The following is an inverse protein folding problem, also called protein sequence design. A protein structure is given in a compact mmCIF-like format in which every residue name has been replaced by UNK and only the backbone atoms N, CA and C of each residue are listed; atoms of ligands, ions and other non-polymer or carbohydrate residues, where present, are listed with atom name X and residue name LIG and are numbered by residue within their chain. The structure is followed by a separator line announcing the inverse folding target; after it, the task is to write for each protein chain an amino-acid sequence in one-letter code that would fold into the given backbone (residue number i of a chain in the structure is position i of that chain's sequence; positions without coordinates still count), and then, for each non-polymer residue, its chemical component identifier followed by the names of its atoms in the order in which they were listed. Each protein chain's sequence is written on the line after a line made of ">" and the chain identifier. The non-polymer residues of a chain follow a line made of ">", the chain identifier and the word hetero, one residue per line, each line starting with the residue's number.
data_IF_530907402333
#
_entry.id   IF_530907402333
#
_cell.length_a   1.000
_cell.length_b   1.000
_cell.length_c   1.000
_cell.angle_alpha   90.00
_cell.angle_beta   90.00
_cell.angle_gamma   90.00
#
_symmetry.space_group_name_H-M   'P 1'
#
loop_
_entity.id
_entity.type
_entity.pdbx_description
1 polymer ?
#
# COMPACT_ATOMS: atom_id res chain seq x y z
N UNK A 1 -23.37 31.97 11.61
CA UNK A 1 -23.69 32.36 10.49
C UNK A 1 -24.14 32.08 9.76
N UNK A 2 -25.35 32.16 9.32
CA UNK A 2 -26.67 31.67 8.21
C UNK A 2 -25.66 31.45 6.88
N UNK A 3 -25.30 30.52 6.78
CA UNK A 3 -24.96 29.91 5.61
C UNK A 3 -26.20 29.92 4.68
N UNK A 4 -26.46 30.50 3.48
CA UNK A 4 -27.25 30.62 2.75
C UNK A 4 -27.36 28.84 1.94
N UNK A 5 -28.18 28.51 1.42
CA UNK A 5 -28.52 26.84 0.97
C UNK A 5 -28.55 27.02 -0.34
N UNK A 6 -28.05 26.15 -1.46
CA UNK A 6 -28.40 26.37 -2.73
C UNK A 6 -29.19 24.35 -2.63
N UNK A 7 -30.45 24.94 -2.82
CA UNK A 7 -31.29 23.51 -2.69
C UNK A 7 -31.91 23.73 -4.06
N UNK A 8 -31.21 21.96 -4.27
CA UNK A 8 -32.44 21.40 -6.07
C UNK A 8 -33.27 20.31 -5.24
N UNK A 9 -34.34 20.71 -5.43
CA UNK A 9 -35.76 20.05 -5.29
C UNK A 9 -35.65 18.69 -5.91
N UNK A 10 -36.45 17.84 -5.54
CA UNK A 10 -36.91 16.77 -6.37
C UNK A 10 -37.38 17.16 -7.72
N UNK A 11 -37.35 16.25 -8.53
CA UNK A 11 -38.19 16.57 -9.75
C UNK A 11 -37.37 17.95 -10.88
N UNK A 12 -36.29 18.63 -10.24
CA UNK A 12 -35.67 19.02 -10.70
C UNK A 12 -34.43 19.50 -11.17
N UNK A 13 -33.82 19.91 -11.99
CA UNK A 13 -32.65 19.52 -13.16
C UNK A 13 -31.99 21.04 -13.01
N UNK A 14 -30.44 20.99 -12.84
CA UNK A 14 -29.42 21.52 -12.84
C UNK A 14 -28.08 21.49 -13.63
N UNK A 15 -27.92 22.11 -14.71
CA UNK A 15 -26.72 21.61 -15.61
C UNK A 15 -25.63 22.51 -15.80
N UNK A 16 -24.62 22.09 -15.16
CA UNK A 16 -23.48 23.15 -15.81
C UNK A 16 -22.74 22.72 -16.28
N UNK A 17 -22.34 23.81 -17.67
CA UNK A 17 -22.14 23.91 -18.71
C UNK A 17 -20.75 23.74 -19.10
N UNK A 18 -19.73 23.34 -20.39
CA UNK A 18 -18.58 22.98 -20.91
C UNK A 18 -17.85 24.27 -20.50
N UNK A 19 -18.03 25.76 -20.80
CA UNK A 19 -16.68 26.65 -20.82
C UNK A 19 -17.19 27.52 -20.03
N UNK A 20 -17.91 28.19 -18.75
CA UNK A 20 -17.72 28.91 -17.76
C UNK A 20 -17.59 28.35 -16.37
N UNK A 21 -16.72 28.22 -15.69
CA UNK A 21 -16.65 28.23 -14.44
C UNK A 21 -17.77 28.69 -13.52
N UNK A 22 -18.75 27.75 -12.85
CA UNK A 22 -19.53 28.17 -11.99
C UNK A 22 -19.55 28.11 -10.54
N UNK A 23 -19.47 28.84 -9.47
CA UNK A 23 -19.17 29.10 -8.33
C UNK A 23 -20.22 28.48 -7.35
N UNK A 24 -20.34 27.04 -6.13
CA UNK A 24 -21.23 27.42 -5.15
C UNK A 24 -20.83 27.95 -3.78
N UNK A 25 -21.61 28.77 -3.23
CA UNK A 25 -20.26 29.54 -1.93
C UNK A 25 -21.36 28.83 -0.72
N UNK A 26 -22.58 28.41 -0.75
CA UNK A 26 -23.18 27.94 -0.10
C UNK A 26 -23.95 26.61 0.24
N UNK A 27 -24.07 26.13 1.11
CA UNK A 27 -24.31 24.95 1.35
C UNK A 27 -25.09 24.20 0.10
N UNK A 28 -24.79 22.94 -0.35
CA UNK A 28 -25.75 22.29 -1.41
C UNK A 28 -26.29 21.28 -0.81
N UNK A 29 -27.49 21.19 -0.94
CA UNK A 29 -28.60 19.86 -0.80
C UNK A 29 -29.35 19.69 -1.99
N UNK A 30 -28.49 18.32 -2.30
CA UNK A 30 -29.26 17.95 -3.84
C UNK A 30 -30.31 17.02 -3.83
N UNK A 31 -31.44 16.71 -4.33
CA UNK A 31 -32.58 16.13 -3.67
C UNK A 31 -33.09 15.83 -5.36
N UNK A 32 -32.62 17.09 -6.36
CA UNK A 32 -32.72 16.76 -7.40
C UNK A 32 -32.00 16.22 -8.76
N UNK A 33 -31.74 16.40 -9.81
CA UNK A 33 -31.01 16.13 -11.20
C UNK A 33 -29.90 17.35 -11.33
N UNK A 34 -28.64 16.77 -10.62
CA UNK A 34 -27.32 18.17 -11.05
C UNK A 34 -26.68 17.03 -11.99
N UNK A 35 -26.38 18.19 -12.99
CA UNK A 35 -25.17 17.31 -13.98
C UNK A 35 -24.33 18.35 -14.55
N UNK A 36 -23.26 17.91 -14.33
CA UNK A 36 -21.76 18.49 -14.85
C UNK A 36 -21.47 18.13 -16.40
N UNK A 37 -21.76 19.06 -17.57
CA UNK A 37 -21.06 18.36 -18.26
C UNK A 37 -19.55 18.46 -19.06
N UNK A 38 -19.42 17.48 -19.57
CA UNK A 38 -17.63 17.16 -20.09
C UNK A 38 -17.39 18.21 -20.09
N UNK A 39 -16.25 18.42 -19.23
CA UNK A 39 -15.09 20.09 -19.16
C UNK A 39 -15.79 20.92 -18.60
N UNK A 40 -16.68 20.71 -18.28
CA UNK A 40 -17.54 21.82 -16.80
C UNK A 40 -16.95 21.75 -15.57
N UNK A 41 -16.99 23.06 -15.16
CA UNK A 41 -16.16 23.18 -13.65
C UNK A 41 -16.96 23.99 -12.94
N UNK A 42 -17.25 23.26 -11.55
CA UNK A 42 -17.79 23.66 -10.91
C UNK A 42 -16.85 23.52 -9.16
N UNK A 43 -17.24 24.82 -8.98
CA UNK A 43 -16.12 25.15 -7.39
C UNK A 43 -17.04 25.71 -6.54
N UNK A 44 -16.86 24.46 -5.28
CA UNK A 44 -17.48 24.36 -4.25
C UNK A 44 -16.63 24.77 -2.71
N UNK A 45 -17.43 25.43 -2.63
CA UNK A 45 -16.39 26.65 -0.95
C UNK A 45 -17.35 26.33 0.39
N UNK A 46 -18.40 25.88 -0.08
CA UNK A 46 -19.90 25.52 0.99
C UNK A 46 -18.89 25.02 2.06
N UNK A 47 -19.74 24.68 3.49
CA UNK A 47 -19.33 23.74 4.35
C UNK A 47 -19.72 21.99 3.94
N UNK A 48 -20.76 21.74 3.60
CA UNK A 48 -21.60 21.33 3.23
C UNK A 48 -22.02 20.41 1.78
N UNK A 49 -21.29 19.29 1.03
CA UNK A 49 -22.26 18.90 -0.41
C UNK A 49 -22.62 17.83 0.29
N UNK A 50 -24.17 17.56 -0.32
CA UNK A 50 -25.24 16.53 0.32
C UNK A 50 -25.97 16.12 -1.20
N UNK A 51 -25.50 15.13 -1.81
CA UNK A 51 -26.30 14.51 -2.41
C UNK A 51 -27.56 13.57 -1.66
N UNK A 52 -29.01 13.50 -1.31
CA UNK A 52 -29.66 13.20 -0.64
C UNK A 52 -29.99 11.66 -1.38
N UNK A 53 -30.59 10.92 -0.81
CA UNK A 53 -31.06 9.35 -1.35
C UNK A 53 -32.29 10.07 -2.55
N UNK A 54 -32.01 9.42 -3.80
CA UNK A 54 -33.11 9.87 -4.98
C UNK A 54 -32.44 10.65 -5.72
N UNK A 55 -31.47 11.31 -5.49
CA UNK A 55 -30.82 12.30 -6.47
C UNK A 55 -30.05 11.95 -7.65
N UNK A 56 -29.55 12.51 -8.23
CA UNK A 56 -28.50 12.46 -9.27
C UNK A 56 -27.45 13.13 -9.37
N UNK A 57 -25.83 12.84 -9.97
CA UNK A 57 -25.07 13.28 -10.36
C UNK A 57 -24.25 12.91 -11.09
N UNK A 58 -24.47 13.51 -12.65
CA UNK A 58 -24.20 12.97 -13.81
C UNK A 58 -23.78 13.72 -14.97
N UNK A 59 -22.92 13.39 -15.91
CA UNK A 59 -22.18 13.96 -16.92
C UNK A 59 -22.86 14.30 -18.08
N UNK A 60 -24.15 14.17 -18.61
CA UNK A 60 -24.06 14.48 -19.61
C UNK A 60 -25.44 13.88 -19.88
N UNK A 61 -26.70 13.15 -19.22
CA UNK A 61 -27.78 13.32 -19.33
C UNK A 61 -28.30 11.75 -18.71
N UNK A 62 -28.62 11.61 -17.89
CA UNK A 62 -29.15 10.43 -17.33
C UNK A 62 -28.16 8.68 -17.03
N UNK A 63 -27.26 8.71 -18.23
CA UNK A 63 -26.36 7.77 -17.98
C UNK A 63 -25.39 8.05 -17.04
N UNK A 64 -25.41 7.46 -15.88
CA UNK A 64 -24.67 7.48 -14.38
C UNK A 64 -23.24 6.71 -14.74
N UNK A 65 -23.00 6.80 -15.96
CA UNK A 65 -21.46 5.76 -16.39
C UNK A 65 -20.43 6.05 -16.99
N UNK A 66 -20.30 7.45 -17.43
CA UNK A 66 -19.66 8.03 -18.18
C UNK A 66 -18.15 8.46 -17.68
N UNK A 67 -17.15 8.93 -17.78
CA UNK A 67 -15.76 8.86 -17.45
C UNK A 67 -15.42 10.25 -18.12
N UNK A 68 -16.47 10.63 -18.91
CA UNK A 68 -16.11 12.15 -19.45
C UNK A 68 -16.38 12.79 -18.48
N UNK A 69 -17.24 13.42 -17.69
CA UNK A 69 -18.20 14.54 -16.87
C UNK A 69 -17.05 15.41 -16.17
N UNK A 70 -18.20 16.53 -15.77
CA UNK A 70 -17.09 17.84 -15.61
C UNK A 70 -16.44 17.23 -14.30
N UNK A 71 -15.57 18.56 -13.69
CA UNK A 71 -15.08 18.67 -12.62
C UNK A 71 -15.89 18.99 -11.52
N UNK A 72 -15.88 19.29 -10.16
CA UNK A 72 -16.23 19.34 -8.71
C UNK A 72 -14.60 19.33 -8.06
N UNK A 73 -14.19 20.81 -7.85
CA UNK A 73 -13.35 21.13 -7.27
C UNK A 73 -13.63 21.78 -5.63
N UNK A 74 -13.47 20.92 -4.87
CA UNK A 74 -13.19 21.41 -3.17
C UNK A 74 -12.40 22.46 -2.91
N UNK A 75 -12.83 23.59 -2.77
CA UNK A 75 -11.89 24.89 -2.98
C UNK A 75 -11.76 25.32 -1.23
N UNK A 76 -11.02 25.51 -0.86
CA UNK A 76 -10.51 26.11 0.67
C UNK A 76 -11.34 26.97 1.13
N UNK A 77 -12.02 26.29 2.26
CA UNK A 77 -13.15 26.64 3.30
C UNK A 77 -12.01 26.57 4.46
N UNK A 78 -12.08 28.04 5.30
CA UNK A 78 -11.29 27.36 6.27
C UNK A 78 -12.24 26.59 7.85
N UNK A 79 -13.55 26.02 7.60
CA UNK A 79 -14.04 25.40 8.90
C UNK A 79 -13.51 24.22 8.37
N UNK A 80 -13.23 23.71 6.65
CA UNK A 80 -13.53 22.42 6.53
C UNK A 80 -14.30 21.91 5.68
N UNK A 81 -14.48 20.59 4.93
CA UNK A 81 -15.97 20.61 4.21
C UNK A 81 -15.89 19.29 4.27
N UNK A 82 -17.55 18.69 4.20
CA UNK A 82 -18.44 17.98 4.28
C UNK A 82 -18.68 17.18 2.87
N UNK A 83 -18.92 15.64 2.71
CA UNK A 83 -19.38 15.12 1.66
C UNK A 83 -20.39 14.43 2.15
N UNK A 84 -21.69 14.18 1.55
CA UNK A 84 -22.71 13.73 2.37
C UNK A 84 -23.23 13.21 1.02
N UNK A 85 -22.78 11.87 0.17
CA UNK A 85 -23.08 11.58 -0.60
C UNK A 85 -23.82 9.87 -0.97
N UNK A 86 -25.18 10.09 -0.05
CA UNK A 86 -26.19 9.27 0.61
C UNK A 86 -26.30 7.92 -0.40
N UNK A 87 -25.63 7.54 -1.74
CA UNK A 87 -26.23 6.44 -3.00
C UNK A 87 -24.91 5.67 -3.07
N UNK A 88 -24.02 5.50 -2.44
CA UNK A 88 -23.24 4.01 -2.98
C UNK A 88 -23.22 3.17 -3.37
N UNK A 89 -24.81 3.16 -3.43
CA UNK A 89 -25.59 1.83 -4.22
C UNK A 89 -26.17 2.01 -5.64
N UNK A 90 -25.75 1.62 -6.70
CA UNK A 90 -26.68 2.16 -7.91
C UNK A 90 -26.01 3.45 -8.76
N UNK A 91 -25.01 3.55 -9.58
CA UNK A 91 -24.61 4.14 -10.24
C UNK A 91 -24.88 5.91 -10.64
N UNK A 92 -26.18 6.26 -9.85
CA UNK A 92 -26.84 7.68 -10.18
C UNK A 92 -26.13 8.60 -9.37
N UNK A 93 -25.30 8.86 -8.55
CA UNK A 93 -24.85 9.76 -7.40
C UNK A 93 -23.29 10.17 -7.32
N UNK A 94 -22.42 9.57 -8.50
CA UNK A 94 -21.18 9.30 -8.25
C UNK A 94 -20.31 11.10 -9.05
N UNK A 95 -19.26 11.02 -8.34
CA UNK A 95 -18.47 12.24 -9.14
C UNK A 95 -17.79 11.65 -10.20
N UNK A 96 -17.78 12.03 -11.26
CA UNK A 96 -17.11 12.32 -12.37
C UNK A 96 -15.33 12.27 -12.12
N UNK A 97 -15.18 13.55 -11.93
CA UNK A 97 -13.71 14.13 -11.49
C UNK A 97 -14.21 15.08 -10.67
N UNK A 98 -13.06 14.43 -9.42
CA UNK A 98 -13.58 15.10 -8.24
C UNK A 98 -11.73 16.14 -7.42
N UNK A 99 -12.16 17.15 -7.48
CA UNK A 99 -10.49 17.84 -7.08
C UNK A 99 -10.96 18.53 -5.75
N UNK A 100 -9.44 17.97 -5.14
CA UNK A 100 -9.72 18.16 -3.52
C UNK A 100 -8.06 19.44 -3.27
N UNK A 101 -8.76 20.67 -3.38
CA UNK A 101 -7.92 21.86 -2.62
C UNK A 101 -8.22 22.77 -1.89
N UNK A 102 -8.31 22.12 -0.71
CA UNK A 102 -8.47 22.58 0.88
C UNK A 102 -7.44 21.99 1.80
N UNK A 103 -7.10 23.38 2.78
CA UNK A 103 -6.24 22.93 4.04
C UNK A 103 -6.78 22.16 4.80
N UNK A 104 -7.70 22.71 5.10
CA UNK A 104 -8.92 22.59 6.34
C UNK A 104 -9.27 20.59 6.04
N UNK A 105 -9.19 20.27 4.84
CA UNK A 105 -9.33 18.81 4.95
C UNK A 105 -10.50 18.73 4.05
N UNK A 106 -11.26 17.61 3.57
CA UNK A 106 -12.39 17.13 3.42
C UNK A 106 -12.74 15.90 3.83
N UNK A 107 -14.08 16.28 4.79
CA UNK A 107 -14.33 14.26 5.56
C UNK A 107 -15.80 13.73 4.53
N UNK A 108 -15.52 12.71 4.92
CA UNK A 108 -16.74 11.30 4.20
C UNK A 108 -17.84 11.88 5.60
N UNK A 109 -18.76 11.47 5.67
CA UNK A 109 -19.89 11.68 6.15
C UNK A 109 -21.05 10.08 5.99
N UNK A 110 -20.91 9.86 4.53
CA UNK A 110 -20.80 8.61 3.93
C UNK A 110 -20.06 8.31 2.89
N UNK A 111 -20.22 6.63 2.28
CA UNK A 111 -19.66 6.42 1.17
C UNK A 111 -19.16 7.51 0.34
N UNK A 112 -18.44 7.65 -1.03
CA UNK A 112 -18.37 8.81 -1.85
C UNK A 112 -17.59 7.82 -2.89
N UNK A 113 -18.10 7.66 -4.39
CA UNK A 113 -17.91 7.53 -5.48
C UNK A 113 -16.80 8.49 -6.06
N UNK A 114 -15.94 7.62 -6.98
CA UNK A 114 -15.32 8.72 -7.82
C UNK A 114 -15.48 7.77 -9.30
N UNK A 115 -15.71 8.03 -10.10
CA UNK A 115 -15.60 7.56 -11.42
C UNK A 115 -14.34 7.16 -12.05
N UNK A 116 -13.96 8.61 -12.37
CA UNK A 116 -12.24 8.73 -13.28
C UNK A 116 -11.64 9.29 -12.64
N UNK A 117 -11.36 9.95 -11.94
CA UNK A 117 -10.17 10.95 -11.58
C UNK A 117 -10.87 11.99 -9.60
N UNK A 118 -9.62 11.02 -8.87
CA UNK A 118 -9.71 12.14 -7.60
C UNK A 118 -8.86 13.00 -7.77
N UNK A 119 -8.23 13.88 -7.90
CA UNK A 119 -6.97 14.67 -7.64
C UNK A 119 -6.61 15.52 -6.61
N UNK A 120 -5.82 15.31 -5.61
CA UNK A 120 -5.71 16.04 -4.75
C UNK A 120 -4.92 17.63 -4.91
N UNK A 121 -4.99 18.28 -4.53
CA UNK A 121 -4.05 19.80 -4.96
C UNK A 121 -3.50 19.59 -3.60
N UNK A 122 -4.35 20.22 -2.06
CA UNK A 122 -4.16 20.65 -1.20
C UNK A 122 -5.40 19.79 -0.05
N UNK A 123 -4.31 19.67 1.14
CA UNK A 123 -5.22 18.90 1.98
C UNK A 123 -5.66 17.33 2.44
N UNK A 124 -6.31 16.66 2.94
CA UNK A 124 -6.95 15.47 3.12
C UNK A 124 -8.11 15.03 3.03
N UNK A 125 -8.25 13.85 2.28
CA UNK A 125 -9.70 13.29 2.50
C UNK A 125 -9.74 12.48 3.76
N UNK A 126 -10.34 12.66 4.49
CA UNK A 126 -10.85 11.98 6.18
C UNK A 126 -12.35 10.67 5.64
N UNK A 127 -11.97 9.79 5.57
CA UNK A 127 -13.05 8.86 5.06
C UNK A 127 -13.65 8.49 6.34
N UNK A 128 -13.63 9.23 7.77
CA UNK A 128 -14.31 8.52 8.86
C UNK A 128 -15.14 7.93 8.77
N UNK A 129 -14.57 6.52 8.55
CA UNK A 129 -15.31 5.01 8.60
C UNK A 129 -15.93 4.95 7.60
N UNK A 130 -15.98 5.38 6.40
CA UNK A 130 -16.47 5.44 5.14
C UNK A 130 -15.23 5.04 3.95
N UNK A 131 -16.21 4.11 2.78
CA UNK A 131 -15.60 3.82 1.98
C UNK A 131 -15.08 4.68 0.64
N UNK A 132 -13.88 5.04 0.21
CA UNK A 132 -13.98 5.79 -1.04
C UNK A 132 -14.12 5.08 -1.95
N UNK A 133 -14.68 4.57 -3.05
CA UNK A 133 -14.80 3.88 -4.05
C UNK A 133 -14.27 4.34 -5.82
N UNK A 134 -13.19 4.05 -6.33
CA UNK A 134 -12.92 4.95 -7.33
C UNK A 134 -13.14 3.64 -8.55
N UNK A 135 -13.65 4.13 -9.57
CA UNK A 135 -13.93 3.44 -10.20
C UNK A 135 -15.83 2.80 -10.67
N UNK A 136 -16.09 2.07 -11.44
CA UNK A 136 -17.40 1.18 -11.03
C UNK A 136 -17.22 -0.16 -12.13
N UNK A 137 -17.99 -0.99 -12.29
CA UNK A 137 -18.08 -1.88 -12.38
C UNK A 137 -17.42 -2.48 -13.80
N UNK A 138 -17.42 -1.42 -14.73
CA UNK A 138 -16.31 -1.58 -16.03
C UNK A 138 -15.13 -0.93 -16.26
N UNK A 139 -15.12 0.40 -15.63
CA UNK A 139 -13.32 1.20 -15.47
C UNK A 139 -12.89 1.21 -14.39
N UNK A 140 -11.69 1.49 -14.08
CA UNK A 140 -11.36 1.63 -13.15
C UNK A 140 -11.10 3.05 -12.86
N UNK A 141 -10.96 3.85 -11.52
CA UNK A 141 -10.50 5.50 -11.69
C UNK A 141 -8.96 5.49 -10.72
N UNK A 142 -9.26 6.57 -11.12
CA UNK A 142 -6.87 7.20 -10.98
C UNK A 142 -7.44 7.93 -9.56
N UNK A 143 -6.45 7.84 -8.83
CA UNK A 143 -6.33 8.94 -7.63
C UNK A 143 -4.72 9.85 -7.99
N UNK A 144 -5.01 10.91 -8.30
CA UNK A 144 -3.80 11.98 -8.89
C UNK A 144 -3.22 12.81 -7.57
N UNK A 145 -2.06 13.54 -7.64
CA UNK A 145 -1.57 14.49 -6.59
C UNK A 145 -1.65 14.09 -5.45
N UNK A 146 -1.24 13.25 -5.16
CA UNK A 146 -1.15 12.94 -4.04
C UNK A 146 0.47 12.42 -3.79
N UNK A 147 0.81 13.01 -2.61
CA UNK A 147 2.09 13.45 -1.71
C UNK A 147 2.02 13.46 -0.07
N UNK A 148 2.99 12.96 0.52
CA UNK A 148 3.41 13.43 2.20
C UNK A 148 2.11 14.44 3.07
N UNK A 149 2.15 15.36 2.01
CA UNK A 149 0.77 16.45 2.45
C UNK A 149 -0.36 16.24 2.31
N UNK A 150 -0.86 15.74 1.24
CA UNK A 150 -2.68 15.57 0.21
C UNK A 150 -2.51 13.63 -0.04
N UNK A 151 -3.24 13.42 1.37
CA UNK A 151 -3.41 11.83 0.64
C UNK A 151 -4.84 11.55 1.61
N UNK A 152 -5.29 10.59 1.71
CA UNK A 152 -6.46 9.74 1.90
C UNK A 152 -6.11 9.27 3.61
N UNK A 153 -6.98 9.67 4.59
CA UNK A 153 -7.19 9.47 5.96
C UNK A 153 -8.15 7.95 6.35
N UNK A 154 -7.17 7.07 6.62
CA UNK A 154 -8.27 5.73 7.11
C UNK A 154 -8.63 5.61 8.45
N UNK A 155 -8.31 6.50 9.14
CA UNK A 155 -8.42 6.39 10.87
C UNK A 155 -7.08 5.48 11.46
N UNK A 156 -7.56 5.59 12.84
CA UNK A 156 -6.10 5.01 13.49
C UNK A 156 -6.28 3.28 14.12
N UNK A 157 -7.61 3.02 14.16
CA UNK A 157 -8.57 2.36 14.82
C UNK A 157 -8.67 1.49 13.99
N UNK A 158 -8.72 -0.31 14.05
CA UNK A 158 -8.98 -1.61 13.23
C UNK A 158 -10.06 -1.13 12.76
N UNK A 159 -10.97 -0.01 13.09
CA UNK A 159 -12.27 -0.03 12.39
C UNK A 159 -12.18 1.54 11.87
N UNK A 160 -12.69 1.38 10.20
CA UNK A 160 -12.23 2.60 9.55
C UNK A 160 -12.48 2.47 8.10
N UNK A 161 -12.64 3.28 7.23
CA UNK A 161 -13.24 3.03 5.48
C UNK A 161 -11.82 2.71 4.63
N UNK A 162 -12.13 2.20 3.57
CA UNK A 162 -11.14 1.31 2.61
C UNK A 162 -11.00 2.14 1.65
N UNK A 163 -10.10 2.93 0.96
CA UNK A 163 -10.00 3.29 -0.72
C UNK A 163 -10.41 2.02 -1.51
N UNK A 164 -11.28 1.80 -2.17
CA UNK A 164 -11.82 0.54 -2.60
C UNK A 164 -11.44 0.73 -4.51
N UNK A 165 -10.50 0.39 -5.13
CA UNK A 165 -10.31 0.47 -6.90
C UNK A 165 -11.26 -0.66 -7.40
N UNK A 166 -11.98 -0.35 -8.39
CA UNK A 166 -13.27 -1.27 -9.42
C UNK A 166 -12.37 -1.54 -10.16
N UNK A 167 -13.05 -2.90 -10.99
CA UNK A 167 -12.40 -3.42 -12.32
C UNK A 167 -10.27 -3.10 -12.81
N UNK A 168 -9.93 -3.90 -11.96
CA UNK A 168 -8.71 -3.44 -11.61
C UNK A 168 -8.27 -4.85 -12.54
N UNK A 169 -7.71 -4.80 -14.00
CA UNK A 169 -7.38 -5.80 -15.14
C UNK A 169 -5.73 -6.04 -14.59
N UNK A 170 -5.59 -7.80 -14.93
CA UNK A 170 -4.44 -7.75 -14.70
C UNK A 170 -3.41 -7.13 -15.33
N UNK A 171 -2.16 -7.47 -14.54
CA UNK A 171 -0.84 -6.35 -15.05
C UNK A 171 -0.90 -4.84 -14.85
N UNK A 172 -2.10 -4.60 -13.88
CA UNK A 172 -2.90 -3.51 -13.57
C UNK A 172 -1.90 -3.15 -12.42
N UNK A 173 -1.62 -1.50 -12.25
CA UNK A 173 -1.41 -1.18 -10.48
C UNK A 173 -1.88 -0.25 -10.23
N UNK A 174 -2.19 -0.36 -9.09
CA UNK A 174 -3.18 0.56 -8.37
C UNK A 174 -2.84 1.03 -6.82
N UNK A 175 -2.69 2.51 -6.69
CA UNK A 175 -2.45 3.43 -5.83
C UNK A 175 -3.21 3.23 -4.95
N UNK A 176 -2.78 2.84 -3.16
CA UNK A 176 -3.57 3.39 -1.77
C UNK A 176 -2.84 4.64 -1.42
N UNK A 177 -2.97 5.95 -1.70
CA UNK A 177 -2.55 7.27 -1.11
C UNK A 177 -3.14 7.34 0.67
N UNK A 178 -2.34 6.55 1.46
CA UNK A 178 -3.29 6.36 2.69
C UNK A 178 -2.28 6.79 3.59
N UNK A 179 -2.88 6.93 4.74
CA UNK A 179 -2.32 7.25 6.09
C UNK A 179 -3.44 6.90 7.27
N UNK A 180 -3.19 6.75 8.41
CA UNK A 180 -3.46 6.49 9.16
C UNK A 180 -4.73 7.88 10.73
N UNK A 181 -3.55 8.63 10.54
CA UNK A 181 -3.46 10.15 10.78
C UNK A 181 -3.01 11.61 9.82
N UNK A 182 -3.69 12.45 9.70
CA UNK A 182 -3.31 13.48 8.64
C UNK A 182 -1.76 13.98 8.62
N UNK A 183 -0.71 12.99 9.70
CA UNK A 183 0.92 13.41 10.31
C UNK A 183 1.31 12.21 9.55
N UNK A 184 0.81 11.13 9.02
CA UNK A 184 0.97 9.43 8.84
C UNK A 184 0.77 9.64 7.24
N UNK A 185 2.09 9.77 6.14
CA UNK A 185 1.85 9.35 4.91
C UNK A 185 2.38 7.96 4.92
N UNK A 186 1.74 6.87 4.26
CA UNK A 186 2.20 5.41 4.64
C UNK A 186 1.58 4.71 3.28
N UNK A 187 1.50 4.99 2.31
CA UNK A 187 1.04 4.46 0.89
C UNK A 187 1.45 3.26 0.57
N UNK A 188 0.25 2.40 0.06
CA UNK A 188 0.78 0.95 -0.69
C UNK A 188 0.49 1.12 -1.94
N UNK A 189 0.85 0.12 -2.49
CA UNK A 189 0.67 -0.52 -4.36
C UNK A 189 0.39 -1.56 -4.51
N UNK A 190 -0.49 -1.95 -5.57
CA UNK A 190 -1.20 -3.50 -5.55
C UNK A 190 -0.98 -3.67 -7.11
N UNK A 191 -0.05 -4.50 -7.39
CA UNK A 191 -0.31 -5.09 -9.03
C UNK A 191 -0.70 -6.03 -9.53
N UNK A 192 -1.71 -6.49 -9.89
CA UNK A 192 -2.63 -7.71 -9.98
C UNK A 192 -2.33 -8.13 -10.90
N UNK A 193 -1.46 -9.82 -10.34
CA UNK A 193 -1.22 -10.71 -10.92
C UNK A 193 -2.32 -11.97 -11.37
N UNK A 194 -3.56 -11.89 -11.01
CA UNK A 194 -4.50 -12.29 -11.28
C UNK A 194 -5.94 -12.55 -12.25
N UNK A 195 -7.01 -12.58 -12.45
CA UNK A 195 -8.37 -12.05 -12.93
C UNK A 195 -8.44 -10.50 -12.27
N UNK A 196 -9.03 -9.93 -13.04
CA UNK A 196 -10.06 -8.71 -13.15
C UNK A 196 -11.09 -8.91 -11.88
N UNK A 197 -10.32 -7.49 -10.47
CA UNK A 197 -10.98 -7.84 -9.51
C UNK A 197 -11.28 -6.20 -8.72
N UNK A 198 -11.70 -6.21 -7.90
CA UNK A 198 -11.93 -4.73 -6.97
C UNK A 198 -10.96 -5.34 -5.63
N UNK A 199 -9.96 -4.19 -5.45
CA UNK A 199 -9.28 -4.60 -4.30
C UNK A 199 -9.59 -3.35 -3.84
N UNK A 200 -9.19 -3.39 -1.93
CA UNK A 200 -9.66 -2.41 -1.17
C UNK A 200 -8.51 -2.52 -0.21
N UNK A 201 -8.36 -1.30 0.42
CA UNK A 201 -6.81 -1.32 1.18
C UNK A 201 -7.22 -0.37 2.14
N UNK A 202 -6.72 0.00 3.12
CA UNK A 202 -6.45 1.63 4.25
C UNK A 202 -5.40 0.71 5.15
N UNK A 203 -4.68 1.48 6.04
CA UNK A 203 -4.10 1.66 6.91
C UNK A 203 -4.03 1.89 8.27
N UNK A 204 -4.02 1.53 9.64
CA UNK A 204 -4.28 2.15 10.99
C UNK A 204 -2.90 1.45 11.52
N UNK A 205 -2.97 2.28 13.05
CA UNK A 205 -2.10 2.67 13.69
C UNK A 205 -1.37 0.83 14.41
N UNK A 206 -0.25 1.41 15.02
CA UNK A 206 0.01 0.00 15.88
C UNK A 206 0.31 -1.38 14.71
N UNK A 207 0.76 -2.35 15.56
CA UNK A 207 0.53 -3.87 14.94
C UNK A 207 0.24 -4.60 16.02
N UNK A 208 -0.80 -5.28 16.31
CA UNK A 208 -1.40 -6.15 17.06
C UNK A 208 -0.70 -7.52 17.18
N UNK A 209 -0.55 -8.29 18.32
CA UNK A 209 -0.10 -10.01 18.24
C UNK A 209 -1.41 -10.52 17.29
N UNK A 210 -2.44 -10.35 17.76
CA UNK A 210 -3.95 -10.99 16.57
C UNK A 210 -3.94 -9.73 15.51
N UNK A 211 -3.47 -9.51 14.64
CA UNK A 211 -3.76 -8.75 13.97
C UNK A 211 -4.46 -7.05 13.91
N UNK A 212 -5.29 -7.41 15.06
CA UNK A 212 -6.65 -6.50 15.20
C UNK A 212 -6.74 -6.09 16.54
N UNK A 213 -6.06 -6.91 17.23
CA UNK A 213 -6.36 -7.34 19.05
C UNK A 213 -4.86 -7.54 19.60
N UNK A 214 -5.26 -7.90 20.97
CA UNK A 214 -3.31 -8.52 22.28
C UNK A 214 -2.80 -7.04 21.95
N UNK A 215 -2.08 -6.92 22.84
CA UNK A 215 -0.51 -6.34 22.63
C UNK A 215 -0.32 -5.70 21.54
N UNK A 216 0.60 -4.25 21.59
CA UNK A 216 1.15 -3.75 20.72
C UNK A 216 2.44 -4.37 20.42
N UNK A 217 2.76 -4.43 19.06
CA UNK A 217 4.24 -4.65 18.93
C UNK A 217 4.90 -3.57 19.00
N UNK A 218 6.11 -3.75 19.56
CA UNK A 218 6.95 -2.28 19.38
C UNK A 218 8.54 -2.87 19.75
N UNK A 219 9.03 -3.92 19.11
CA UNK A 219 10.08 -4.58 19.02
C UNK A 219 10.95 -4.11 17.68
N UNK A 220 10.02 -5.05 16.80
CA UNK A 220 11.00 -5.29 15.18
C UNK A 220 10.29 -4.69 14.05
N UNK A 221 9.12 -4.15 14.52
CA UNK A 221 7.62 -4.17 13.52
C UNK A 221 7.69 -2.50 13.93
N UNK A 222 6.95 -1.60 12.39
CA UNK A 222 6.46 -0.35 12.33
C UNK A 222 5.35 -0.23 13.29
N UNK A 223 5.24 0.81 13.73
CA UNK A 223 3.99 1.08 14.29
C UNK A 223 2.34 1.42 13.31
N UNK A 224 3.12 0.28 12.50
CA UNK A 224 1.66 0.67 11.59
C UNK A 224 0.90 -1.01 11.16
N UNK A 225 0.08 -0.80 10.52
CA UNK A 225 -0.97 -2.26 9.69
C UNK A 225 -1.42 -2.05 8.68
N UNK A 226 -1.01 -2.22 7.51
CA UNK A 226 -1.71 -2.51 6.06
C UNK A 226 -3.11 -3.48 6.53
N UNK A 227 -4.12 -2.97 5.86
CA UNK A 227 -5.04 -4.17 5.49
C UNK A 227 -5.82 -3.82 3.92
N UNK A 228 -5.54 -5.12 3.33
CA UNK A 228 -5.65 -5.54 1.93
C UNK A 228 -6.48 -6.42 1.77
N UNK A 229 -7.29 -6.01 0.82
CA UNK A 229 -8.70 -7.23 0.70
C UNK A 229 -9.22 -7.26 -0.69
N UNK A 230 -10.00 -8.20 -1.63
CA UNK A 230 -10.40 -8.73 -2.50
C UNK A 230 -11.80 -8.65 -2.27
N UNK A 231 -12.55 -8.42 -3.50
CA UNK A 231 -13.97 -8.93 -3.97
C UNK A 231 -14.58 -10.28 -4.29
N UNK A 232 -13.52 -10.65 -4.89
CA UNK A 232 -13.99 -12.28 -5.18
C UNK A 232 -13.70 -13.20 -3.86
N UNK A 233 -14.05 -14.90 -4.15
CA UNK A 233 -13.50 -15.65 -3.25
C UNK A 233 -12.69 -16.37 -3.27
N UNK A 234 -11.72 -16.14 -4.90
CA UNK A 234 -11.12 -16.93 -5.40
C UNK A 234 -9.62 -16.36 -4.70
N UNK A 235 -8.21 -17.19 -4.30
CA UNK A 235 -7.39 -16.86 -4.27
C UNK A 235 -6.77 -15.83 -5.35
N UNK A 236 -6.43 -14.88 -5.33
CA UNK A 236 -5.57 -14.08 -5.78
C UNK A 236 -4.02 -13.81 -5.50
N UNK A 237 -3.01 -14.37 -6.79
CA UNK A 237 -1.43 -13.44 -6.45
C UNK A 237 -1.50 -11.61 -6.83
N UNK A 238 -0.78 -11.30 -5.96
CA UNK A 238 -0.24 -10.21 -6.10
C UNK A 238 0.72 -9.80 -5.80
N UNK A 239 1.30 -8.36 -6.03
CA UNK A 239 2.90 -7.70 -5.95
C UNK A 239 2.59 -6.68 -5.11
N UNK A 240 2.70 -6.51 -3.58
CA UNK A 240 2.17 -5.84 -2.89
C UNK A 240 3.56 -4.66 -2.49
N UNK A 241 3.49 -3.43 -2.66
CA UNK A 241 4.48 -2.51 -2.10
C UNK A 241 4.10 -1.24 -0.98
N UNK A 242 4.71 -1.40 0.20
CA UNK A 242 4.77 -0.91 1.13
C UNK A 242 5.60 0.39 1.31
N UNK A 243 4.93 0.96 1.57
CA UNK A 243 5.86 2.68 1.42
C UNK A 243 5.55 3.09 3.66
N UNK A 244 6.84 3.19 4.69
CA UNK A 244 6.48 3.80 5.46
C UNK A 244 7.85 5.03 5.68
N UNK A 245 7.34 6.35 6.45
CA UNK A 245 8.00 7.38 6.58
C UNK A 245 8.93 7.00 8.15
N UNK A 246 9.92 8.19 8.14
CA UNK A 246 10.80 7.88 9.57
C UNK A 246 9.71 7.85 10.75
N UNK A 247 9.05 9.07 10.57
CA UNK A 247 8.15 8.81 12.34
C UNK A 247 7.42 7.71 12.68
N UNK A 248 7.15 6.87 12.26
CA UNK A 248 6.31 5.54 12.53
C UNK A 248 7.04 4.95 12.86
N UNK A 249 8.61 4.50 12.56
CA UNK A 249 9.80 3.92 13.03
C UNK A 249 10.00 4.27 13.91
N UNK A 250 10.42 2.90 15.22
CA UNK A 250 11.09 3.00 16.24
C UNK A 250 12.45 2.89 16.38
N UNK A 251 13.41 2.96 17.50
CA UNK A 251 14.84 2.95 17.21
C UNK A 251 15.10 1.57 16.48
N UNK A 252 14.97 0.61 16.28
CA UNK A 252 15.59 -1.20 16.19
C UNK A 252 14.85 -0.91 15.09
N UNK A 253 14.20 -1.01 14.30
CA UNK A 253 13.71 -0.42 13.01
C UNK A 253 14.44 0.66 12.39
N UNK A 254 14.47 1.81 12.64
CA UNK A 254 15.22 2.98 12.29
C UNK A 254 16.99 2.50 11.92
N UNK A 255 17.47 1.53 12.64
CA UNK A 255 18.71 1.27 12.78
C UNK A 255 19.12 0.34 11.48
N UNK A 256 17.69 -0.54 11.29
CA UNK A 256 17.99 -1.62 10.29
C UNK A 256 16.85 -1.88 9.12
N UNK A 257 16.48 -0.48 8.51
CA UNK A 257 15.53 -0.40 7.69
C UNK A 257 15.72 -1.14 6.31
N UNK A 258 16.70 -0.65 5.73
CA UNK A 258 17.49 -1.42 4.74
C UNK A 258 17.43 -2.56 4.91
N UNK A 259 17.32 -3.14 5.73
CA UNK A 259 16.91 -5.09 5.84
C UNK A 259 15.65 -5.09 5.76
N UNK A 260 14.84 -4.18 6.04
CA UNK A 260 13.38 -4.24 6.42
C UNK A 260 12.53 -5.64 5.28
N UNK A 261 11.91 -5.97 5.76
CA UNK A 261 10.42 -6.58 4.91
C UNK A 261 9.17 -6.66 4.69
N UNK A 262 8.33 -7.46 4.51
CA UNK A 262 7.06 -7.17 4.30
C UNK A 262 6.78 -8.64 5.14
N UNK A 263 6.00 -8.25 6.52
CA UNK A 263 5.23 -9.49 7.57
C UNK A 263 3.61 -9.42 7.10
N UNK A 264 3.16 -10.40 6.99
CA UNK A 264 1.88 -11.02 7.04
C UNK A 264 1.34 -11.39 7.98
N UNK A 265 0.29 -11.06 8.22
CA UNK A 265 -0.36 -12.42 9.42
C UNK A 265 -1.28 -13.26 8.80
N UNK A 266 -1.12 -14.56 9.20
CA UNK A 266 -1.75 -15.72 8.79
C UNK A 266 -1.50 -16.77 9.92
N UNK A 267 -2.45 -18.04 10.17
CA UNK A 267 -2.15 -19.17 10.86
C UNK A 267 -1.94 -18.49 12.74
N UNK A 268 -2.23 -16.77 12.83
CA UNK A 268 -2.44 -16.60 14.39
C UNK A 268 -1.09 -16.36 14.43
N UNK A 269 -0.16 -16.44 13.62
CA UNK A 269 1.45 -15.74 13.80
C UNK A 269 1.42 -14.42 12.48
N UNK A 270 2.73 -13.44 12.63
CA UNK A 270 3.21 -12.68 12.08
C UNK A 270 4.62 -14.08 11.43
N UNK A 271 4.30 -13.49 9.75
CA UNK A 271 5.49 -14.25 9.13
C UNK A 271 6.89 -13.71 8.83
N UNK A 272 7.71 -14.97 8.65
CA UNK A 272 9.09 -14.01 8.03
C UNK A 272 8.89 -14.91 7.03
N UNK A 273 9.30 -14.24 5.72
CA UNK A 273 9.70 -14.40 4.24
C UNK A 273 11.17 -15.19 4.15
N UNK A 274 11.05 -16.64 4.01
CA UNK A 274 12.35 -17.12 3.37
C UNK A 274 13.24 -15.84 2.97
N UNK A 275 12.93 -15.19 1.73
CA UNK A 275 14.16 -14.66 0.96
C UNK A 275 12.93 -13.46 0.85
N UNK A 276 13.26 -12.00 0.93
CA UNK A 276 13.04 -11.08 0.27
C UNK A 276 13.89 -9.80 -0.23
N UNK A 277 13.50 -8.88 -1.03
CA UNK A 277 14.04 -8.08 -1.31
C UNK A 277 14.67 -7.26 -0.79
N UNK A 278 15.59 -6.81 -0.54
CA UNK A 278 16.29 -4.99 -0.51
C UNK A 278 15.28 -4.12 -0.82
N UNK A 279 15.07 -3.34 1.01
CA UNK A 279 14.42 -2.55 0.87
C UNK A 279 14.70 -1.40 -0.13
N UNK A 280 14.20 -0.44 -0.83
CA UNK A 280 14.16 0.70 -1.70
C UNK A 280 14.15 2.12 -0.76
N UNK A 281 15.51 2.75 -1.05
CA UNK A 281 15.29 4.25 -1.06
C UNK A 281 16.31 5.23 -1.49
N UNK A 282 15.32 6.47 -1.92
CA UNK A 282 14.30 7.13 -1.37
C UNK A 282 13.02 6.63 -1.41
N UNK A 283 11.66 6.87 -1.06
CA UNK A 283 10.36 6.58 -1.36
C UNK A 283 9.94 6.79 -2.75
N UNK A 284 9.28 6.04 -3.68
CA UNK A 284 8.51 6.69 -4.90
C UNK A 284 7.30 6.61 -4.59
N UNK A 285 6.63 6.24 -3.69
CA UNK A 285 5.20 5.81 -4.24
C UNK A 285 4.09 7.30 -3.51
N UNK A 286 4.72 8.80 -4.61
CA UNK A 286 4.04 10.09 -4.01
C UNK A 286 3.95 10.42 -6.12
N UNK A 287 2.86 11.26 -6.17
CA UNK A 287 3.41 11.95 -7.30
C UNK A 287 4.19 13.27 -6.91
N UNK A 288 4.36 13.80 -6.00
CA UNK A 288 6.01 14.77 -5.72
C UNK A 288 7.46 14.19 -5.86
N UNK A 289 8.30 15.18 -5.53
CA UNK A 289 9.59 14.20 -5.46
C UNK A 289 9.53 12.65 -4.44
N UNK A 290 10.86 12.19 -4.55
CA UNK A 290 11.69 10.91 -3.99
C UNK A 290 11.20 11.18 -2.59
N UNK A 291 10.76 10.29 -1.22
CA UNK A 291 10.86 11.44 0.27
C UNK A 291 12.20 10.56 0.56
N UNK A 292 12.99 11.17 0.86
CA UNK A 292 14.65 10.62 1.35
C UNK A 292 14.39 9.77 2.17
N UNK A 293 13.61 10.27 3.28
CA UNK A 293 13.60 9.23 4.18
C UNK A 293 12.56 7.98 4.19
N UNK A 294 11.51 8.00 3.41
CA UNK A 294 10.73 6.52 3.03
C UNK A 294 11.73 5.34 2.80
N UNK A 295 11.31 4.27 3.46
CA UNK A 295 11.66 3.19 2.74
C UNK A 295 10.75 2.13 2.24
N UNK A 296 10.56 1.63 0.66
CA UNK A 296 9.77 0.97 -0.01
C UNK A 296 9.77 -0.46 0.18
N UNK A 297 9.31 -1.49 0.22
CA UNK A 297 9.32 -2.77 0.48
C UNK A 297 8.44 -3.56 -0.23
N UNK A 298 8.61 -4.57 -1.00
CA UNK A 298 7.93 -5.04 -2.50
C UNK A 298 7.80 -6.77 -1.80
N UNK A 299 6.45 -7.42 -1.85
CA UNK A 299 6.07 -8.69 -1.59
C UNK A 299 5.23 -9.08 -2.72
N UNK A 300 5.80 -10.12 -2.74
CA UNK A 300 3.95 -11.11 -3.82
C UNK A 300 3.35 -12.20 -2.99
N UNK A 301 2.43 -11.99 -2.75
CA UNK A 301 1.43 -12.72 -1.78
C UNK A 301 0.29 -13.57 -2.43
N UNK A 302 -0.44 -13.89 -2.11
CA UNK A 302 -1.83 -14.83 -2.50
C UNK A 302 -2.66 -14.34 -1.23
N UNK A 303 -3.71 -13.08 -2.04
CA UNK A 303 -5.08 -12.48 -1.03
C UNK A 303 -6.01 -14.18 -1.43
N UNK A 304 -6.44 -14.17 0.10
CA UNK A 304 -7.18 -15.44 -0.12
C UNK A 304 -8.60 -14.76 0.32
N UNK A 305 -9.60 -15.68 0.90
CA UNK A 305 -10.86 -14.81 1.09
C UNK A 305 -11.00 -13.74 2.71
N UNK A 306 -11.41 -12.89 2.41
CA UNK A 306 -11.33 -11.87 3.94
C UNK A 306 -10.74 -11.03 3.24
N UNK A 307 -9.56 -10.30 4.91
CA UNK A 307 -8.84 -9.68 4.85
C UNK A 307 -7.08 -9.84 5.09
N UNK A 308 -6.61 -9.42 4.61
CA UNK A 308 -4.71 -9.53 4.86
C UNK A 308 -4.87 -8.56 4.98
N UNK A 309 -3.95 -8.56 6.68
CA UNK A 309 -3.46 -7.86 7.19
C UNK A 309 -1.40 -7.81 7.16
N UNK A 310 -0.97 -7.05 6.77
CA UNK A 310 0.47 -7.08 6.51
C UNK A 310 0.97 -5.76 7.67
N UNK A 311 2.56 -5.83 7.53
CA UNK A 311 3.20 -4.57 8.20
C UNK A 311 4.68 -4.93 7.53
N UNK A 312 5.54 -4.35 8.43
CA UNK A 312 6.52 -4.62 7.67
C UNK A 312 7.98 -4.45 9.39
N UNK A 313 8.86 -5.78 9.14
CA UNK A 313 9.87 -5.47 10.26
C UNK A 313 10.88 -5.55 9.76
N UNK A 314 11.68 -5.88 10.60
CA UNK A 314 13.17 -5.96 10.19
C UNK A 314 14.02 -7.00 10.73
N UNK A 315 15.09 -7.53 10.21
CA UNK A 315 15.25 -8.91 10.34
C UNK A 315 17.26 -8.61 9.56
N UNK A 316 18.09 -9.11 10.50
CA UNK A 316 19.39 -9.22 9.54
C UNK A 316 19.17 -9.81 8.21
N UNK A 317 19.33 -8.91 7.14
CA UNK A 317 19.22 -9.57 5.95
C UNK A 317 20.45 -10.69 5.16
N UNK A 318 20.30 -12.00 5.36
CA UNK A 318 21.45 -12.50 4.84
C UNK A 318 21.00 -12.64 3.44
N UNK A 319 22.53 -12.87 2.73
CA UNK A 319 22.00 -12.85 0.93
C UNK A 319 21.89 -14.62 1.53
N UNK A 320 21.43 -14.75 -0.29
CA UNK A 320 20.95 -16.41 -0.32
C UNK A 320 22.69 -16.40 -0.74
N UNK A 321 23.13 -17.74 -0.65
CA UNK A 321 24.40 -18.53 -0.61
C UNK A 321 24.04 -19.70 -1.49
N UNK A 322 24.96 -20.04 -2.35
CA UNK A 322 25.32 -21.62 -3.12
C UNK A 322 26.52 -22.03 -2.67
N UNK A 323 26.20 -23.49 -2.10
CA UNK A 323 27.30 -24.21 -1.76
C UNK A 323 27.98 -24.66 -2.91
N UNK A 324 28.89 -25.18 -3.69
CA UNK A 324 29.58 -25.70 -4.32
C UNK A 324 29.39 -26.68 -3.99
N UNK A 325 29.14 -28.25 -4.68
CA UNK A 325 29.67 -29.34 -4.89
C UNK A 325 30.62 -30.33 -4.71
N UNK A 326 31.24 -29.48 -5.55
CA UNK A 326 32.57 -29.58 -5.79
C UNK A 326 33.76 -28.34 -5.50
N UNK A 327 35.40 -28.95 -5.37
CA UNK A 327 36.02 -28.14 -5.49
C UNK A 327 37.54 -28.97 -5.57
N UNK A 328 38.38 -27.97 -6.36
CA UNK A 328 39.83 -28.90 -6.46
C UNK A 328 40.94 -28.41 -6.18
N UNK A 329 41.31 -28.83 -5.33
CA UNK A 329 42.73 -28.44 -4.15
C UNK A 329 44.26 -28.73 -5.36
N UNK A 330 44.40 -28.12 -6.01
CA UNK A 330 45.45 -28.62 -7.01
C UNK A 330 46.44 -27.73 -7.42
N UNK A 331 46.38 -26.39 -6.75
CA UNK A 331 47.03 -25.42 -6.96
C UNK A 331 47.28 -24.66 -8.29
N UNK A 332 46.46 -24.79 -8.89
CA UNK A 332 45.76 -24.02 -10.26
C UNK A 332 45.74 -22.54 -9.87
N UNK A 333 44.81 -22.31 -8.73
CA UNK A 333 43.90 -21.08 -8.19
C UNK A 333 42.56 -20.81 -8.72
N UNK A 334 42.18 -22.53 -9.32
CA UNK A 334 40.40 -22.22 -9.80
C UNK A 334 39.64 -24.02 -8.96
N UNK A 335 39.06 -22.70 -8.19
CA UNK A 335 38.35 -23.69 -7.10
C UNK A 335 39.50 -24.35 -5.93
N UNK A 336 40.48 -24.14 -5.79
CA UNK A 336 41.46 -24.37 -4.94
C UNK A 336 40.73 -24.95 -3.43
N UNK A 337 39.88 -24.16 -3.25
CA UNK A 337 39.01 -24.38 -1.78
C UNK A 337 37.70 -24.10 -2.03
N UNK A 338 36.71 -24.67 -1.04
CA UNK A 338 35.33 -25.04 -1.02
C UNK A 338 35.30 -23.74 -0.78
N UNK A 339 34.45 -22.89 -1.51
CA UNK A 339 34.62 -21.00 -0.87
C UNK A 339 32.55 -21.08 -1.14
N UNK A 340 31.77 -21.44 -0.01
CA UNK A 340 30.61 -20.67 0.07
C UNK A 340 30.23 -19.39 -0.27
N UNK A 341 29.99 -18.51 -1.35
CA UNK A 341 29.85 -17.61 -1.14
C UNK A 341 28.60 -17.15 -0.86
N UNK A 342 28.60 -16.02 0.02
CA UNK A 342 27.62 -15.57 0.63
C UNK A 342 27.48 -15.88 2.03
N UNK A 343 28.03 -17.02 2.59
CA UNK A 343 28.48 -17.62 4.14
C UNK A 343 28.87 -16.96 5.24
N UNK A 344 29.77 -15.62 4.73
CA UNK A 344 30.76 -14.80 5.62
C UNK A 344 29.61 -13.71 6.31
N UNK A 345 28.56 -13.50 5.56
CA UNK A 345 27.67 -12.45 6.24
C UNK A 345 26.89 -13.05 7.44
N UNK A 346 27.22 -14.33 7.11
CA UNK A 346 26.60 -14.90 8.97
C UNK A 346 27.30 -14.96 10.04
N UNK A 347 27.54 -13.92 10.85
CA UNK A 347 28.55 -14.11 11.76
C UNK A 347 28.76 -14.49 12.47
N UNK A 348 28.06 -15.61 13.28
CA UNK A 348 28.03 -17.27 13.86
C UNK A 348 27.40 -18.23 13.57
N UNK A 349 27.52 -18.23 12.09
CA UNK A 349 27.38 -19.46 11.19
C UNK A 349 28.99 -20.90 12.05
N UNK A 350 28.06 -21.74 12.14
CA UNK A 350 29.26 -23.00 12.22
C UNK A 350 29.40 -23.74 10.77
N UNK A 351 30.32 -24.17 10.30
CA UNK A 351 30.59 -25.38 9.21
C UNK A 351 31.51 -25.98 9.48
N UNK A 352 31.00 -27.40 9.87
CA UNK A 352 31.38 -28.61 9.73
C UNK A 352 31.83 -29.50 8.52
N UNK A 353 33.06 -29.96 8.35
CA UNK A 353 32.83 -31.26 7.34
C UNK A 353 33.34 -32.55 7.98
N UNK A 354 33.08 -33.62 7.30
CA UNK A 354 33.07 -34.93 7.89
C UNK A 354 33.58 -35.55 6.66
N UNK A 355 34.28 -36.95 6.88
CA UNK A 355 34.61 -38.06 5.88
C UNK A 355 33.41 -38.92 5.87
N UNK A 356 33.55 -40.04 4.89
CA UNK A 356 32.29 -40.76 4.49
C UNK A 356 31.85 -41.03 5.79
N UNK A 357 33.52 -41.41 6.51
CA UNK A 357 32.96 -42.33 8.14
C UNK A 357 32.83 -41.37 9.17
N UNK A 358 31.61 -40.41 8.97
CA UNK A 358 31.42 -39.72 9.80
C UNK A 358 32.69 -38.63 11.09
N UNK A 359 33.85 -38.73 10.02
CA UNK A 359 34.93 -38.18 11.34
C UNK A 359 35.05 -36.63 10.92
N UNK A 360 35.23 -35.31 11.41
CA UNK A 360 35.17 -34.62 11.46
C UNK A 360 36.72 -33.87 10.70
N UNK A 361 36.77 -33.40 9.89
CA UNK A 361 37.97 -33.05 9.16
C UNK A 361 38.00 -31.51 8.74
N UNK A 362 36.81 -30.35 8.96
CA UNK A 362 37.23 -29.25 9.20
C UNK A 362 36.04 -28.37 9.97
N UNK A 363 36.45 -27.66 10.51
CA UNK A 363 35.30 -27.02 11.64
C UNK A 363 35.68 -25.22 11.58
N UNK A 364 34.53 -23.84 11.40
CA UNK A 364 34.70 -23.22 11.60
C UNK A 364 33.75 -22.32 12.51
N UNK A 365 33.89 -20.91 13.19
CA UNK A 365 32.59 -19.91 13.70
C UNK A 365 33.11 -18.98 12.48
N UNK A 366 31.71 -18.83 11.65
CA UNK A 366 31.83 -17.91 11.26
C UNK A 366 32.33 -18.94 9.82
N UNK A 367 32.18 -18.03 8.09
CA UNK A 367 32.98 -18.29 7.35
C UNK A 367 34.31 -18.05 6.36
N UNK A 368 35.32 -17.02 6.88
CA UNK A 368 36.09 -16.55 6.81
C UNK A 368 37.27 -17.72 6.40
N UNK A 369 37.37 -18.14 6.26
CA UNK A 369 38.74 -19.53 5.83
C UNK A 369 38.09 -20.46 5.49
N UNK A 370 37.48 -20.63 3.96
CA UNK A 370 37.04 -21.77 3.12
C UNK A 370 38.18 -23.09 3.53
N UNK A 371 37.58 -24.37 3.50
CA UNK A 371 38.25 -25.01 3.54
C UNK A 371 38.99 -25.81 1.48
N UNK A 372 40.28 -26.02 2.38
CA UNK A 372 41.02 -26.16 1.00
C UNK A 372 41.38 -27.43 0.89
N UNK A 373 40.74 -28.39 1.82
CA UNK A 373 40.83 -29.75 1.53
C UNK A 373 41.94 -29.99 2.21
N UNK A 374 42.62 -29.95 3.00
CA UNK A 374 43.56 -30.01 3.77
C UNK A 374 42.76 -30.70 5.44
N UNK A 375 43.67 -31.70 6.23
CA UNK A 375 43.13 -31.80 7.86
C UNK A 375 45.23 -31.86 8.00
N UNK A 376 45.13 -31.28 9.51
CA UNK A 376 46.17 -31.35 10.19
C UNK A 376 47.81 -31.28 9.24
N UNK A 377 47.15 -29.92 8.03
CA UNK A 377 48.50 -30.24 7.15
C UNK A 377 49.13 -30.77 6.14
N UNK A 378 48.16 -31.77 6.14
CA UNK A 378 48.28 -32.94 4.82
C UNK A 378 47.00 -32.99 4.19
N UNK A 379 46.58 -33.00 2.73
CA UNK A 379 46.19 -33.29 1.73
C UNK A 379 45.08 -34.43 2.05
N UNK A 380 43.84 -34.14 1.76
CA UNK A 380 42.64 -35.11 2.22
C UNK A 380 42.37 -36.01 0.76
N UNK A 381 42.41 -37.44 0.49
CA UNK A 381 42.27 -38.07 -0.46
C UNK A 381 41.03 -37.23 -1.39
N UNK A 382 40.83 -37.88 -2.31
CA UNK A 382 39.99 -37.71 -3.19
C UNK A 382 38.73 -38.27 -2.84
N UNK A 383 37.37 -37.62 -3.22
CA UNK A 383 36.16 -38.40 -2.38
C UNK A 383 34.99 -37.79 -2.00
N UNK A 384 33.76 -37.87 -1.79
CA UNK A 384 33.26 -37.65 -1.37
C UNK A 384 32.98 -37.12 0.31
N UNK A 385 32.90 -35.90 0.60
CA UNK A 385 33.21 -35.10 1.67
C UNK A 385 31.40 -34.47 2.24
N UNK A 386 31.04 -35.17 3.60
CA UNK A 386 29.63 -34.46 3.92
C UNK A 386 30.07 -33.05 5.02
N UNK A 387 29.04 -32.23 4.84
CA UNK A 387 29.24 -31.21 5.46
C UNK A 387 27.77 -30.62 6.52
N UNK A 388 27.88 -29.72 7.46
CA UNK A 388 26.74 -29.51 8.24
C UNK A 388 26.70 -27.85 8.99
N UNK A 389 26.21 -26.96 7.96
CA UNK A 389 26.26 -25.76 8.34
C UNK A 389 24.93 -25.16 9.33
N UNK A 390 25.27 -24.87 10.42
CA UNK A 390 24.44 -23.97 11.23
C UNK A 390 24.25 -22.40 10.88
N UNK A 391 23.15 -21.63 11.64
CA UNK A 391 23.46 -20.66 10.75
C UNK A 391 23.33 -19.37 11.75
#
# INVERSE_FOLDING_TARGET
>A
DAQETVYIPPGSAIQFGSTTPAGIFGYLINEGNLSIKKNGNVFFSGKIWANRPGSSLSDNGLDSNSINGGTVHFVTNPFGQQILDSKSSGNKGSFCNLTLDNNANVILVTDLTVLNNLQFKRGHLLLNNHDLVMGDEKLNGNITGYDERSYVVTGSDPTGGFIRHKSVMPGALVTFPVGPTISTYSPAQLINNGIENEFYGRAFTNVYEKAVSGAALTDSTIALTWEIGKKTETDQEVIVKLQNDAPIENEVFRSMRTNSYITLFGNSEWDKPILWNRAQSPGHITNSFSIPSAIVNSRRIILGDGLTFLSKRVSKYFKPFVIPNAFSPNGDNINDKWIIKGLKDYDNCTVEIFTRYGRPVFRSTGYLQPWDGTYNGAIMPVGTYYYLIDL
#
